data_IF_468481758164
#
_entry.id   IF_468481758164
#
_cell.length_a   1.000
_cell.length_b   1.000
_cell.length_c   1.000
_cell.angle_alpha   90.00
_cell.angle_beta   90.00
_cell.angle_gamma   90.00
#
_symmetry.space_group_name_H-M   'P 1'
#
loop_
_entity.id
_entity.type
_entity.pdbx_description
1 polymer ?
#
# COMPACT_ATOMS: atom_id res chain seq x y z
N UNK A 1 18.38 74.55 27.31
CA UNK A 1 18.23 73.31 28.20
C UNK A 1 16.76 73.30 28.45
N UNK A 2 15.88 72.16 28.12
CA UNK A 2 16.61 71.11 27.78
C UNK A 2 15.31 70.24 26.52
N UNK A 3 15.75 69.90 25.58
CA UNK A 3 15.01 69.28 24.56
C UNK A 3 13.78 68.54 25.23
N UNK A 4 12.76 68.76 24.21
CA UNK A 4 11.39 67.45 24.33
C UNK A 4 11.32 66.24 24.68
N UNK A 5 10.73 65.37 25.80
CA UNK A 5 10.44 64.55 26.12
C UNK A 5 9.03 64.14 24.91
N UNK A 6 10.14 63.80 23.67
CA UNK A 6 9.03 63.05 22.21
C UNK A 6 9.09 61.16 23.01
N UNK A 7 8.44 61.45 24.09
CA UNK A 7 7.85 59.65 24.04
C UNK A 7 6.99 59.33 23.07
N UNK A 8 7.67 58.63 21.88
CA UNK A 8 6.67 58.43 20.31
C UNK A 8 6.16 57.46 20.84
N UNK A 9 4.42 57.57 21.04
CA UNK A 9 3.68 56.79 20.97
C UNK A 9 3.27 56.40 19.51
N UNK A 10 3.57 55.16 19.62
CA UNK A 10 3.19 54.47 18.17
C UNK A 10 1.87 55.74 17.42
N UNK A 11 2.78 56.07 16.35
CA UNK A 11 1.15 56.59 14.94
C UNK A 11 -0.28 55.31 14.99
N UNK A 12 -1.26 55.80 15.13
CA UNK A 12 -2.43 55.13 15.20
C UNK A 12 -2.39 54.41 13.61
N UNK A 13 -1.38 54.85 12.57
CA UNK A 13 -0.78 54.15 11.06
C UNK A 13 0.25 52.49 11.45
N UNK A 14 1.13 53.32 11.93
CA UNK A 14 2.02 51.92 12.81
C UNK A 14 1.49 50.87 13.30
N UNK A 15 0.56 51.24 13.80
CA UNK A 15 -0.31 49.89 15.42
C UNK A 15 -1.25 49.68 13.98
N UNK A 16 -2.09 49.81 13.06
CA UNK A 16 -2.78 49.59 12.40
C UNK A 16 -2.21 48.75 11.18
N UNK A 17 -0.71 48.98 10.44
CA UNK A 17 0.08 48.31 10.20
C UNK A 17 0.80 47.17 10.70
N UNK A 18 1.07 47.17 11.87
CA UNK A 18 1.52 46.44 12.73
C UNK A 18 0.28 44.92 12.90
N UNK A 19 -0.79 45.68 13.56
CA UNK A 19 -1.74 44.79 13.00
C UNK A 19 -2.49 44.02 12.12
N UNK A 20 -2.00 44.55 10.86
CA UNK A 20 -2.27 43.64 9.89
C UNK A 20 -1.31 42.81 9.38
N UNK A 21 0.08 43.01 9.74
CA UNK A 21 1.29 42.34 9.07
C UNK A 21 0.97 41.00 9.83
N UNK A 22 0.50 41.62 11.53
CA UNK A 22 0.60 39.82 12.23
C UNK A 22 -0.49 39.24 12.02
N UNK A 23 -1.96 39.68 11.27
CA UNK A 23 -2.84 38.99 11.01
C UNK A 23 -2.55 38.44 9.50
N UNK A 24 -1.62 38.79 9.34
CA UNK A 24 -0.82 37.99 7.85
C UNK A 24 0.10 37.27 8.37
N UNK A 25 0.80 37.10 9.26
CA UNK A 25 1.89 36.23 9.32
C UNK A 25 1.17 35.11 10.07
N UNK A 26 -0.42 35.11 11.03
CA UNK A 26 -1.19 34.17 11.36
C UNK A 26 -1.84 33.51 10.55
N UNK A 27 -2.42 34.01 9.44
CA UNK A 27 -2.92 33.30 8.54
C UNK A 27 -1.85 32.26 7.67
N UNK A 28 -0.78 32.69 7.20
CA UNK A 28 0.18 32.22 6.54
C UNK A 28 0.83 31.30 7.37
N UNK A 29 1.08 31.01 8.65
CA UNK A 29 1.72 30.51 9.44
C UNK A 29 0.27 29.00 9.04
N UNK A 30 -0.76 29.39 9.80
CA UNK A 30 -2.05 28.07 9.67
C UNK A 30 -2.18 27.59 8.28
N UNK A 31 -1.99 27.92 7.39
CA UNK A 31 -2.45 28.05 5.78
C UNK A 31 -0.67 26.79 5.83
N UNK A 32 0.26 27.23 6.09
CA UNK A 32 1.54 26.58 6.16
C UNK A 32 1.53 24.96 6.74
N UNK A 33 0.93 25.12 8.14
CA UNK A 33 0.51 23.66 8.95
C UNK A 33 -0.44 22.89 8.01
N UNK A 34 -1.72 23.58 7.87
CA UNK A 34 -2.69 22.78 7.31
C UNK A 34 -2.29 22.31 5.71
N UNK A 35 -1.21 22.98 5.12
CA UNK A 35 -0.66 22.37 3.88
C UNK A 35 0.34 21.23 4.38
N UNK A 36 0.99 21.46 5.28
CA UNK A 36 2.36 20.45 6.33
C UNK A 36 1.72 19.25 6.41
N UNK A 37 0.75 19.74 7.21
CA UNK A 37 -0.26 18.34 7.41
C UNK A 37 -0.85 17.59 6.32
N UNK A 38 -1.72 18.02 5.48
CA UNK A 38 -2.29 17.28 3.90
C UNK A 38 -1.14 16.77 3.53
N UNK A 39 0.36 17.30 3.06
CA UNK A 39 1.59 16.72 2.43
C UNK A 39 1.39 15.76 3.04
N UNK A 40 1.81 15.58 4.63
CA UNK A 40 1.81 14.74 5.28
C UNK A 40 1.57 13.19 5.69
N UNK A 41 -0.13 13.77 5.40
CA UNK A 41 -0.91 12.57 5.20
C UNK A 41 -1.37 12.10 3.80
N UNK A 42 -0.68 12.22 2.83
CA UNK A 42 -0.32 12.19 1.28
C UNK A 42 0.71 11.54 1.53
N UNK A 43 1.51 11.75 1.98
CA UNK A 43 3.12 11.12 2.19
C UNK A 43 2.67 9.04 2.52
N UNK A 44 2.33 9.69 3.69
CA UNK A 44 1.95 8.34 4.54
C UNK A 44 1.56 7.57 3.59
N UNK A 45 0.18 8.25 2.79
CA UNK A 45 -0.97 7.24 2.22
C UNK A 45 -0.03 6.35 0.53
N UNK A 46 0.92 7.58 0.22
CA UNK A 46 1.64 7.28 -0.67
C UNK A 46 2.67 6.12 -0.49
N UNK A 47 3.17 6.65 0.85
CA UNK A 47 4.41 4.90 1.43
C UNK A 47 3.71 3.50 1.38
N UNK A 48 2.06 3.88 1.54
CA UNK A 48 1.48 2.63 2.05
C UNK A 48 1.08 2.08 1.04
N UNK A 49 -0.11 2.70 0.06
CA UNK A 49 -0.16 2.24 -1.38
C UNK A 49 1.08 2.01 -2.45
N UNK A 50 2.20 2.70 -2.21
CA UNK A 50 3.53 1.82 -2.77
C UNK A 50 3.60 0.29 -2.41
N UNK A 51 3.75 0.09 -1.47
CA UNK A 51 4.09 -0.97 -0.09
C UNK A 51 2.94 -1.86 -0.55
N UNK A 52 1.95 -1.76 -0.53
CA UNK A 52 0.65 -2.49 -0.59
C UNK A 52 0.53 -3.27 -2.35
N UNK A 53 0.92 -1.93 -3.04
CA UNK A 53 0.94 -2.30 -5.01
C UNK A 53 2.14 -3.27 -5.00
N UNK A 54 3.30 -3.18 -4.77
CA UNK A 54 4.96 -3.91 -4.46
C UNK A 54 4.39 -5.50 -4.18
N UNK A 55 3.75 -5.20 -3.02
CA UNK A 55 3.19 -6.86 -2.60
C UNK A 55 2.21 -7.80 -3.27
N UNK A 56 1.13 -6.66 -3.46
CA UNK A 56 0.02 -7.24 -4.12
C UNK A 56 0.66 -7.72 -5.84
N UNK A 57 0.94 -7.08 -6.23
CA UNK A 57 1.85 -7.26 -7.49
C UNK A 57 2.66 -8.38 -7.59
N UNK A 58 3.59 -8.67 -6.83
CA UNK A 58 4.68 -10.04 -6.23
C UNK A 58 3.61 -11.05 -5.64
N UNK A 59 2.76 -11.31 -5.13
CA UNK A 59 2.21 -12.45 -4.57
C UNK A 59 1.11 -13.11 -5.79
N UNK A 60 0.38 -11.72 -7.14
CA UNK A 60 0.10 -11.77 -7.75
C UNK A 60 1.05 -12.46 -8.73
N UNK A 61 1.84 -12.31 -9.08
CA UNK A 61 2.41 -12.59 -10.36
C UNK A 61 3.42 -14.34 -9.58
N UNK A 62 3.60 -14.36 -8.61
CA UNK A 62 4.34 -15.79 -7.96
C UNK A 62 3.11 -16.89 -8.33
N UNK A 63 1.84 -16.39 -7.53
CA UNK A 63 0.36 -17.25 -7.79
C UNK A 63 0.17 -17.15 -9.05
N UNK A 64 0.24 -16.30 -10.42
CA UNK A 64 -0.27 -15.74 -11.88
C UNK A 64 0.65 -17.03 -12.61
N UNK A 65 1.98 -17.15 -12.21
CA UNK A 65 3.13 -18.29 -12.81
C UNK A 65 2.30 -19.59 -12.80
N UNK A 66 1.77 -20.12 -11.77
CA UNK A 66 0.83 -21.83 -11.67
C UNK A 66 -0.13 -21.80 -12.83
N UNK A 67 -1.14 -20.56 -12.38
CA UNK A 67 -2.39 -20.38 -13.15
C UNK A 67 -1.92 -20.54 -14.42
N UNK A 68 -1.24 -19.78 -14.88
CA UNK A 68 -0.58 -19.41 -16.54
C UNK A 68 -0.15 -21.32 -17.03
N UNK A 69 0.52 -21.77 -16.33
CA UNK A 69 1.23 -22.67 -16.63
C UNK A 69 0.12 -24.18 -16.93
N UNK A 70 -0.60 -24.02 -16.01
CA UNK A 70 -1.76 -24.96 -15.99
C UNK A 70 -2.61 -25.28 -16.90
N UNK A 71 -2.99 -23.79 -17.29
CA UNK A 71 -4.21 -23.04 -18.46
C UNK A 71 -3.30 -23.54 -19.64
N UNK A 72 -1.90 -23.32 -20.09
CA UNK A 72 -1.00 -23.42 -21.18
C UNK A 72 -0.44 -25.12 -21.35
N UNK A 73 -0.69 -25.54 -20.59
CA UNK A 73 -0.88 -27.44 -20.26
C UNK A 73 -1.47 -27.89 -21.43
N UNK A 74 -0.48 -28.85 -22.91
CA UNK A 74 -1.57 -29.62 -23.37
C UNK A 74 -1.69 -31.00 -22.48
N UNK A 75 -2.58 -31.43 -22.04
CA UNK A 75 -2.96 -32.51 -21.33
C UNK A 75 -2.71 -33.68 -22.58
N UNK A 76 -2.80 -33.76 -24.05
CA UNK A 76 -2.54 -34.98 -25.06
C UNK A 76 -1.05 -35.08 -24.95
N UNK A 77 -0.10 -34.22 -24.60
CA UNK A 77 1.10 -34.11 -25.17
C UNK A 77 2.13 -33.93 -23.79
N UNK A 78 1.46 -33.70 -22.89
CA UNK A 78 2.30 -33.81 -21.50
C UNK A 78 2.59 -35.08 -20.66
N UNK A 79 3.22 -35.26 -19.91
CA UNK A 79 3.39 -36.45 -19.20
C UNK A 79 2.69 -36.56 -18.18
N UNK A 80 2.10 -37.36 -17.78
CA UNK A 80 1.23 -37.99 -17.15
C UNK A 80 0.91 -37.23 -15.54
N UNK A 81 2.38 -37.38 -15.02
CA UNK A 81 2.87 -36.91 -13.66
C UNK A 81 2.19 -35.19 -13.85
N UNK A 82 2.27 -34.34 -14.81
CA UNK A 82 1.98 -33.19 -14.74
C UNK A 82 0.37 -33.06 -14.67
N UNK A 83 0.30 -33.80 -15.96
CA UNK A 83 -1.47 -33.83 -15.63
C UNK A 83 -1.88 -34.23 -14.43
N UNK A 84 -1.69 -34.71 -13.73
CA UNK A 84 -2.42 -35.38 -12.06
C UNK A 84 -1.90 -34.42 -11.63
N UNK A 85 -0.75 -33.62 -11.65
CA UNK A 85 -0.20 -32.10 -10.62
C UNK A 85 -1.33 -30.97 -11.22
N UNK A 86 -1.65 -31.25 -12.27
CA UNK A 86 -3.06 -30.29 -12.79
C UNK A 86 -4.26 -29.80 -12.20
N UNK A 87 -4.46 -31.52 -12.16
CA UNK A 87 -5.78 -32.06 -11.32
C UNK A 87 -5.63 -32.18 -10.35
N UNK A 88 -4.66 -32.13 -9.47
CA UNK A 88 -4.75 -31.51 -7.91
C UNK A 88 -4.53 -29.95 -7.90
N UNK A 89 -4.03 -29.22 -8.83
CA UNK A 89 -3.91 -27.27 -8.81
C UNK A 89 -5.25 -27.10 -8.83
N UNK A 90 -6.46 -27.69 -9.59
CA UNK A 90 -7.58 -27.70 -10.05
C UNK A 90 -8.39 -27.65 -8.90
N UNK A 91 -8.50 -29.05 -7.99
CA UNK A 91 -8.84 -29.62 -6.78
C UNK A 91 -8.77 -28.69 -5.95
N UNK A 92 -7.51 -27.70 -5.62
CA UNK A 92 -7.37 -26.70 -4.55
C UNK A 92 -7.86 -25.45 -4.51
N UNK A 93 -9.14 -25.14 -5.76
CA UNK A 93 -10.01 -23.97 -5.78
C UNK A 93 -9.33 -23.09 -5.67
N UNK A 94 -8.31 -22.68 -6.46
CA UNK A 94 -7.50 -21.15 -5.79
C UNK A 94 -8.43 -20.09 -6.39
N UNK A 95 -8.90 -19.67 -5.35
CA UNK A 95 -9.66 -18.57 -5.49
C UNK A 95 -9.45 -17.34 -6.16
N UNK A 96 -9.96 -16.74 -7.06
CA UNK A 96 -9.32 -15.73 -7.64
C UNK A 96 -9.33 -14.06 -6.76
N UNK A 97 -8.75 -13.26 -7.06
CA UNK A 97 -8.99 -11.75 -5.86
C UNK A 97 -10.36 -10.92 -6.20
N UNK A 98 -11.10 -11.38 -7.08
CA UNK A 98 -12.57 -10.79 -7.12
C UNK A 98 -13.45 -11.44 -5.87
N UNK A 99 -12.81 -12.07 -4.87
CA UNK A 99 -14.06 -12.84 -3.85
C UNK A 99 -14.00 -11.54 -3.11
N UNK A 100 -15.30 -10.70 -3.01
CA UNK A 100 -15.17 -9.93 -2.24
C UNK A 100 -15.28 -9.97 -0.72
N UNK A 101 -15.60 -11.38 -0.47
CA UNK A 101 -15.16 -12.23 0.76
C UNK A 101 -13.92 -11.91 1.78
N UNK A 102 -12.64 -11.90 0.48
CA UNK A 102 -11.72 -11.57 0.90
C UNK A 102 -10.97 -9.90 1.14
N UNK A 103 -11.91 -8.72 0.65
CA UNK A 103 -11.67 -7.74 0.82
C UNK A 103 -12.13 -7.54 2.66
N UNK A 104 -11.56 -7.68 3.56
CA UNK A 104 -11.43 -7.61 4.91
C UNK A 104 -11.45 -6.13 5.28
N UNK A 105 -11.33 -5.08 4.65
CA UNK A 105 -11.06 -3.60 4.49
C UNK A 105 -12.30 -3.05 4.90
N UNK A 106 -13.40 -3.48 4.81
CA UNK A 106 -14.73 -2.76 5.57
C UNK A 106 -14.81 -3.27 6.90
N UNK A 107 -14.27 -4.00 7.62
CA UNK A 107 -14.25 -4.36 9.27
C UNK A 107 -12.78 -4.05 10.16
N UNK A 108 -11.71 -3.74 9.11
CA UNK A 108 -10.74 -3.45 9.79
C UNK A 108 -10.22 -1.78 10.07
N UNK A 109 -10.89 -0.90 10.25
CA UNK A 109 -10.53 0.28 10.46
C UNK A 109 -9.52 0.51 11.55
N UNK A 110 -8.82 -0.46 12.03
CA UNK A 110 -7.77 -0.02 13.49
C UNK A 110 -6.63 -0.69 13.25
N UNK A 111 -6.28 -1.63 11.88
CA UNK A 111 -5.41 -2.18 11.75
C UNK A 111 -4.13 -1.36 10.78
N UNK A 112 -3.40 -1.44 11.62
CA UNK A 112 -2.12 -0.18 10.66
C UNK A 112 -1.49 -1.62 9.75
N UNK A 113 -0.85 -0.67 8.58
CA UNK A 113 -0.62 -1.52 7.25
C UNK A 113 0.30 -2.58 7.52
N UNK A 114 1.18 -2.36 8.51
CA UNK A 114 2.06 -3.94 8.65
C UNK A 114 1.52 -4.50 9.27
N UNK A 115 0.72 -4.76 9.61
CA UNK A 115 -0.20 -6.36 9.97
C UNK A 115 -0.62 -6.65 9.19
N UNK A 116 -1.99 -5.74 8.00
CA UNK A 116 -1.88 -6.41 6.83
C UNK A 116 -1.10 -6.83 6.36
N UNK A 117 -0.13 -5.93 5.93
CA UNK A 117 0.74 -6.85 5.01
C UNK A 117 1.83 -8.47 5.78
N UNK A 118 1.69 -8.11 7.00
CA UNK A 118 2.25 -9.69 7.22
C UNK A 118 1.36 -10.74 7.64
N UNK A 119 -0.47 -10.09 7.15
CA UNK A 119 -1.71 -11.55 6.99
C UNK A 119 -1.18 -11.94 5.71
N UNK A 120 -0.94 -10.63 4.93
CA UNK A 120 -1.41 -10.95 3.40
C UNK A 120 -0.30 -11.96 2.87
N UNK A 121 1.48 -11.27 3.52
CA UNK A 121 2.31 -12.40 3.38
C UNK A 121 2.30 -13.62 3.89
N UNK A 122 2.22 -13.77 4.87
CA UNK A 122 1.71 -15.09 5.36
C UNK A 122 0.39 -16.35 4.57
N UNK A 123 -0.68 -15.38 4.25
CA UNK A 123 -1.76 -16.22 3.76
C UNK A 123 -0.49 -16.79 2.48
N UNK A 124 -0.17 -16.05 1.41
CA UNK A 124 0.73 -16.33 0.59
C UNK A 124 1.81 -16.99 0.62
N UNK A 125 2.41 -17.10 1.46
CA UNK A 125 3.44 -18.16 1.72
C UNK A 125 2.96 -19.13 1.95
N UNK A 126 1.71 -19.60 3.13
CA UNK A 126 0.98 -20.56 3.03
C UNK A 126 0.28 -21.73 1.79
N UNK A 127 0.08 -20.95 1.02
CA UNK A 127 -0.42 -21.37 -0.24
C UNK A 127 0.40 -21.93 -1.30
N UNK A 128 1.95 -21.06 -1.30
CA UNK A 128 3.03 -21.33 -1.49
C UNK A 128 3.35 -23.04 -1.40
N UNK A 129 3.23 -22.76 -0.25
CA UNK A 129 3.65 -24.11 0.66
C UNK A 129 2.88 -25.25 0.46
N UNK A 130 1.85 -24.65 -0.38
CA UNK A 130 0.80 -25.81 -0.51
C UNK A 130 0.68 -26.30 -1.94
N UNK A 131 1.47 -25.01 -2.63
CA UNK A 131 1.46 -25.41 -4.05
C UNK A 131 3.10 -26.34 -3.82
N UNK A 132 3.86 -26.44 -3.14
CA UNK A 132 5.09 -26.96 -3.38
C UNK A 132 4.83 -28.66 -3.05
N UNK A 133 3.71 -28.93 -1.76
CA UNK A 133 3.33 -30.06 -1.20
C UNK A 133 2.40 -30.64 -2.28
N UNK A 134 2.02 -30.29 -2.90
CA UNK A 134 0.56 -30.79 -4.06
C UNK A 134 1.37 -30.93 -5.44
N UNK A 135 1.85 -29.79 -6.09
CA UNK A 135 2.63 -29.93 -7.61
C UNK A 135 3.90 -29.68 -6.86
N UNK A 136 5.29 -30.72 -6.52
CA UNK A 136 6.42 -30.08 -6.40
C UNK A 136 7.08 -29.90 -7.81
N UNK A 137 6.64 -30.98 -9.17
CA UNK A 137 7.19 -30.96 -10.69
C UNK A 137 7.11 -29.21 -10.68
N UNK A 138 5.99 -29.13 -10.96
CA UNK A 138 5.70 -27.58 -11.76
C UNK A 138 6.52 -26.40 -10.57
N UNK A 139 6.79 -26.87 -9.56
CA UNK A 139 7.22 -26.01 -8.11
C UNK A 139 8.53 -25.53 -8.97
N UNK A 140 9.03 -26.84 -9.18
CA UNK A 140 10.59 -27.03 -9.59
C UNK A 140 10.92 -26.38 -11.08
N UNK A 141 10.20 -26.68 -12.31
CA UNK A 141 10.03 -26.08 -13.37
C UNK A 141 10.06 -24.48 -13.15
N UNK A 142 9.15 -24.08 -12.92
CA UNK A 142 8.60 -22.96 -12.45
C UNK A 142 10.09 -21.74 -11.49
N UNK A 143 10.42 -22.41 -10.56
CA UNK A 143 11.90 -22.12 -10.26
C UNK A 143 13.53 -22.26 -10.89
N UNK A 144 13.71 -23.43 -11.53
CA UNK A 144 14.62 -23.57 -12.78
C UNK A 144 14.69 -22.50 -13.76
N UNK A 145 13.91 -21.48 -14.12
CA UNK A 145 13.70 -20.23 -15.08
C UNK A 145 14.57 -19.34 -14.31
#
# INVERSE_FOLDING_TARGET
>A
MSLTDDETEPTDFQKFGENNFQRIRDKITKMSYADGAANGEESAFQSAFDQGYKEGLKAAFEIGKFKYFFNHLDDKLSPEDLVREKQKYLSMNVKGAEESKQFFSLNNREENVSEISEKQQQHVDSLLAKFKAEVPKVVDLLNAT
#
